data_IF_355541847068
#
_entry.id   IF_355541847068
#
_cell.length_a   1.000
_cell.length_b   1.000
_cell.length_c   1.000
_cell.angle_alpha   90.00
_cell.angle_beta   90.00
_cell.angle_gamma   90.00
#
_symmetry.space_group_name_H-M   'P 1'
#
loop_
_entity.id
_entity.type
_entity.pdbx_description
1 polymer ?
#
# COMPACT_ATOMS: atom_id res chain seq x y z
N UNK A 1 2.74 54.20 20.02
CA UNK A 1 3.37 54.89 21.30
C UNK A 1 2.26 54.43 22.33
N UNK A 2 2.81 54.27 23.57
CA UNK A 2 1.79 53.87 24.92
C UNK A 2 0.29 53.80 25.01
N UNK A 3 0.15 52.64 25.79
CA UNK A 3 0.42 52.18 26.80
C UNK A 3 -0.63 52.59 28.35
N UNK A 4 -1.09 51.34 28.93
CA UNK A 4 -1.68 51.25 30.52
C UNK A 4 -2.50 51.97 30.79
N UNK A 5 -3.90 51.65 31.39
CA UNK A 5 -3.96 50.21 32.71
C UNK A 5 -4.83 50.14 33.41
N UNK A 6 -5.05 49.17 33.33
CA UNK A 6 -5.37 48.67 34.66
C UNK A 6 -7.07 48.77 35.64
N UNK A 7 -7.75 47.47 36.20
CA UNK A 7 -8.21 47.19 37.30
C UNK A 7 -9.20 46.24 37.58
N UNK A 8 -8.98 44.83 37.91
CA UNK A 8 -9.53 44.00 38.80
C UNK A 8 -9.68 44.29 39.97
N UNK A 9 -11.05 44.02 40.13
CA UNK A 9 -10.85 43.29 41.90
C UNK A 9 -11.67 41.78 41.86
N UNK A 10 -11.68 40.82 42.97
CA UNK A 10 -11.38 39.72 42.97
C UNK A 10 -12.26 39.23 44.47
N UNK A 11 -12.61 37.72 44.55
CA UNK A 11 -13.24 36.90 45.48
C UNK A 11 -14.39 37.85 46.45
N UNK A 12 -15.56 37.14 47.15
CA UNK A 12 -15.19 35.88 47.58
C UNK A 12 -16.73 35.31 48.22
N UNK A 13 -16.73 33.95 47.82
CA UNK A 13 -17.67 32.69 48.76
C UNK A 13 -18.56 33.14 49.68
N UNK A 14 -19.92 32.50 49.60
CA UNK A 14 -20.10 30.48 49.81
C UNK A 14 -21.57 30.21 50.15
N UNK A 15 -21.21 28.40 49.56
CA UNK A 15 -22.00 27.34 49.82
C UNK A 15 -23.11 27.92 50.93
N UNK A 16 -24.31 27.01 50.56
CA UNK A 16 -24.87 25.44 51.01
C UNK A 16 -26.20 24.93 50.83
N UNK A 17 -25.39 23.49 50.75
CA UNK A 17 -26.20 22.58 50.83
C UNK A 17 -27.76 22.55 50.46
N UNK A 18 -29.06 22.04 49.79
CA UNK A 18 -30.13 21.45 50.23
C UNK A 18 -30.21 20.26 49.10
N UNK A 19 -30.17 18.82 49.37
CA UNK A 19 -30.65 17.54 49.74
C UNK A 19 -31.95 17.37 49.82
N UNK A 20 -32.41 16.57 48.49
CA UNK A 20 -33.69 15.83 48.45
C UNK A 20 -32.83 14.11 48.34
N UNK A 21 -32.84 13.03 49.24
CA UNK A 21 -32.72 12.05 48.92
C UNK A 21 -34.19 11.02 48.18
N UNK A 22 -33.97 10.38 47.41
CA UNK A 22 -34.98 9.40 46.48
C UNK A 22 -34.71 9.27 45.40
N UNK A 23 -33.37 7.76 45.84
CA UNK A 23 -33.11 6.73 44.41
C UNK A 23 -33.63 5.89 45.04
N UNK A 24 -34.77 5.11 44.23
CA UNK A 24 -35.33 3.69 44.43
C UNK A 24 -34.51 2.99 43.76
N UNK A 25 -34.48 2.03 44.12
CA UNK A 25 -33.91 0.63 43.82
C UNK A 25 -34.60 -0.14 42.70
N UNK A 26 -34.90 -0.20 41.61
CA UNK A 26 -35.81 -1.48 41.34
C UNK A 26 -34.31 -2.07 40.13
N UNK A 27 -34.04 -3.29 40.67
CA UNK A 27 -33.36 -4.04 40.26
C UNK A 27 -34.51 -5.00 39.09
N UNK A 28 -34.63 -4.66 37.96
CA UNK A 28 -35.48 -5.86 37.27
C UNK A 28 -34.21 -6.80 36.65
N UNK A 29 -34.00 -7.55 36.63
CA UNK A 29 -32.95 -8.65 35.90
C UNK A 29 -33.48 -8.83 34.86
N UNK A 30 -33.17 -8.44 33.26
CA UNK A 30 -33.75 -8.82 32.40
C UNK A 30 -32.07 -9.22 31.35
N UNK A 31 -32.05 -10.79 32.12
CA UNK A 31 -31.07 -11.26 31.11
C UNK A 31 -32.03 -11.55 30.06
N UNK A 32 -31.44 -10.38 28.74
CA UNK A 32 -31.68 -11.40 27.02
C UNK A 32 -30.56 -12.13 27.19
N UNK A 33 -30.19 -13.29 27.22
CA UNK A 33 -29.19 -13.82 26.30
C UNK A 33 -29.64 -14.17 25.09
N UNK A 34 -29.26 -13.62 23.97
CA UNK A 34 -29.51 -13.78 22.47
C UNK A 34 -28.46 -14.47 22.56
N UNK A 35 -28.22 -16.02 22.40
CA UNK A 35 -27.38 -16.87 21.69
C UNK A 35 -26.61 -16.33 20.79
N UNK A 36 -25.72 -15.74 20.99
CA UNK A 36 -24.86 -14.93 19.53
C UNK A 36 -24.56 -16.52 19.34
N UNK A 37 -25.01 -17.05 18.17
CA UNK A 37 -24.35 -18.00 17.31
C UNK A 37 -23.21 -16.88 16.40
N UNK A 38 -22.31 -16.94 17.78
CA UNK A 38 -20.43 -17.01 17.13
C UNK A 38 -20.27 -17.82 16.11
N UNK A 39 -20.94 -18.01 15.16
CA UNK A 39 -20.07 -18.53 14.24
C UNK A 39 -18.60 -18.30 13.66
N UNK A 40 -17.93 -18.30 14.75
CA UNK A 40 -16.41 -18.26 14.36
C UNK A 40 -15.97 -19.08 12.61
N UNK A 41 -16.11 -18.40 11.80
CA UNK A 41 -15.34 -19.07 11.05
C UNK A 41 -14.03 -19.14 11.44
N UNK A 42 -13.44 -20.28 11.95
CA UNK A 42 -11.93 -20.75 12.25
C UNK A 42 -11.27 -20.95 10.60
N UNK A 43 -10.88 -19.73 10.41
CA UNK A 43 -9.73 -19.90 8.93
C UNK A 43 -9.05 -20.97 9.47
N UNK A 44 -9.39 -21.90 9.69
CA UNK A 44 -8.53 -23.27 9.47
C UNK A 44 -8.77 -24.28 8.24
N UNK A 45 -7.90 -24.18 7.24
CA UNK A 45 -7.56 -24.22 6.31
C UNK A 45 -7.53 -23.11 4.85
N UNK A 46 -6.62 -22.04 5.32
CA UNK A 46 -6.15 -21.66 4.18
C UNK A 46 -6.11 -22.41 3.19
N UNK A 47 -6.17 -21.94 2.11
CA UNK A 47 -5.95 -22.72 0.55
C UNK A 47 -4.72 -22.66 0.53
N UNK A 48 -3.53 -23.02 0.34
CA UNK A 48 -2.39 -23.08 -0.20
C UNK A 48 -2.24 -21.50 -0.94
N UNK A 49 -1.42 -20.75 -0.82
CA UNK A 49 -1.18 -19.63 -1.22
C UNK A 49 -1.33 -19.83 -2.61
N UNK A 50 -1.33 -18.92 -3.28
CA UNK A 50 -1.84 -19.14 -5.01
C UNK A 50 0.01 -18.61 -5.23
N UNK A 51 0.53 -17.64 -4.43
CA UNK A 51 1.81 -17.60 -4.48
C UNK A 51 2.62 -17.28 -3.14
N UNK A 52 3.85 -18.10 -3.07
CA UNK A 52 4.83 -18.30 -1.81
C UNK A 52 4.98 -17.24 -0.95
N UNK A 53 5.43 -17.10 0.07
CA UNK A 53 6.19 -16.03 0.85
C UNK A 53 7.29 -15.41 0.04
N UNK A 54 8.57 -16.15 -0.22
CA UNK A 54 9.72 -16.06 -0.93
C UNK A 54 9.46 -15.54 -1.90
N UNK A 55 8.41 -16.09 -3.08
CA UNK A 55 7.95 -15.20 -4.50
C UNK A 55 7.20 -13.99 -4.53
N UNK A 56 6.63 -13.93 -2.90
CA UNK A 56 6.24 -12.49 -2.82
C UNK A 56 7.54 -11.50 -2.62
N UNK A 57 8.68 -12.06 -2.13
CA UNK A 57 9.59 -11.15 -1.66
C UNK A 57 10.75 -11.07 -2.77
N UNK A 58 10.52 -12.08 -3.39
CA UNK A 58 11.62 -11.69 -4.65
C UNK A 58 10.54 -10.95 -5.82
N UNK A 59 9.42 -10.81 -5.45
CA UNK A 59 8.78 -9.80 -6.65
C UNK A 59 8.97 -8.55 -6.34
N UNK A 60 8.95 -8.58 -4.95
CA UNK A 60 8.82 -7.14 -4.68
C UNK A 60 10.37 -6.38 -4.46
N UNK A 61 11.34 -7.12 -4.58
CA UNK A 61 13.17 -7.07 -5.02
C UNK A 61 13.06 -6.25 -6.31
N UNK A 62 12.14 -7.11 -7.07
CA UNK A 62 12.31 -7.25 -8.40
C UNK A 62 11.73 -6.07 -9.06
N UNK A 63 10.47 -5.33 -8.72
CA UNK A 63 9.89 -4.38 -8.67
C UNK A 63 10.79 -3.16 -8.31
N UNK A 64 11.20 -3.22 -7.05
CA UNK A 64 12.09 -1.90 -6.29
C UNK A 64 12.96 -1.51 -7.34
N UNK A 65 14.28 -2.78 -7.98
CA UNK A 65 15.10 -2.59 -8.44
C UNK A 65 14.87 -2.54 -9.91
N UNK A 66 13.51 -2.57 -10.30
CA UNK A 66 13.01 -1.97 -11.74
C UNK A 66 12.83 -0.57 -11.60
N UNK A 67 12.39 0.10 -10.78
CA UNK A 67 11.87 1.54 -10.86
C UNK A 67 13.02 2.57 -10.99
N UNK A 68 14.16 2.36 -10.99
CA UNK A 68 15.30 3.28 -11.42
C UNK A 68 15.23 3.55 -12.82
N UNK A 69 15.20 2.08 -13.19
CA UNK A 69 15.48 1.83 -14.51
C UNK A 69 14.15 2.48 -15.62
N UNK A 70 13.13 1.95 -15.17
CA UNK A 70 11.78 2.94 -15.54
C UNK A 70 11.64 3.90 -15.71
N UNK A 71 11.85 4.52 -14.64
CA UNK A 71 11.59 6.45 -14.98
C UNK A 71 13.18 6.81 -15.82
N UNK A 72 13.83 5.99 -15.43
CA UNK A 72 15.23 6.78 -16.93
C UNK A 72 14.26 6.41 -18.09
N UNK A 73 14.25 5.08 -18.51
CA UNK A 73 13.66 4.87 -19.83
C UNK A 73 12.59 5.88 -20.40
N UNK A 74 11.72 6.13 -19.10
CA UNK A 74 10.62 6.69 -19.29
C UNK A 74 10.91 8.48 -19.82
N UNK A 75 12.04 8.90 -18.90
CA UNK A 75 12.56 10.21 -18.90
C UNK A 75 13.03 10.46 -20.43
N UNK A 76 13.96 9.28 -20.60
CA UNK A 76 14.58 9.49 -22.07
C UNK A 76 13.22 9.30 -23.40
N UNK A 77 12.67 8.60 -23.49
CA UNK A 77 10.92 8.44 -24.19
C UNK A 77 10.46 9.57 -24.17
N UNK A 78 10.30 10.28 -23.32
CA UNK A 78 9.67 11.60 -23.27
C UNK A 78 10.62 12.38 -23.53
N UNK A 79 11.68 12.94 -23.76
CA UNK A 79 12.42 13.99 -24.10
C UNK A 79 12.61 13.63 -25.57
N UNK A 80 11.76 12.17 -26.41
CA UNK A 80 12.08 12.37 -27.86
C UNK A 80 10.33 12.42 -28.10
N UNK A 81 9.55 12.31 -27.38
CA UNK A 81 8.23 12.17 -27.84
C UNK A 81 8.16 13.94 -27.87
N UNK A 82 8.82 14.36 -26.62
CA UNK A 82 8.70 15.98 -26.21
C UNK A 82 6.83 16.30 -25.59
N UNK A 83 6.63 17.06 -26.49
CA UNK A 83 4.92 17.46 -25.32
C UNK A 83 4.13 16.27 -25.17
N UNK A 84 4.05 15.26 -26.29
CA UNK A 84 3.08 14.23 -26.66
C UNK A 84 2.78 13.40 -25.48
N UNK A 85 1.71 12.77 -25.46
CA UNK A 85 1.41 11.83 -24.27
C UNK A 85 1.75 10.72 -24.52
N UNK A 86 2.53 10.30 -23.54
CA UNK A 86 3.29 9.06 -23.61
C UNK A 86 2.15 7.59 -23.70
N UNK A 87 2.41 6.29 -24.71
CA UNK A 87 1.15 5.71 -24.49
C UNK A 87 1.66 4.63 -23.98
N UNK A 88 1.19 4.37 -23.03
CA UNK A 88 1.10 2.54 -22.38
C UNK A 88 2.31 2.16 -23.01
N UNK A 89 3.49 1.32 -22.53
CA UNK A 89 4.18 0.82 -22.57
C UNK A 89 4.14 -0.71 -22.23
N UNK A 90 4.02 -1.76 -22.74
CA UNK A 90 3.85 -3.06 -21.95
C UNK A 90 4.73 -4.35 -22.52
N UNK A 91 6.12 -4.53 -21.85
CA UNK A 91 7.18 -4.92 -22.11
C UNK A 91 6.45 -6.65 -23.37
N UNK A 92 5.41 -7.12 -22.98
CA UNK A 92 4.87 -8.43 -23.37
C UNK A 92 3.73 -7.85 -24.56
N UNK A 93 3.82 -6.83 -25.01
CA UNK A 93 2.79 -6.43 -26.07
C UNK A 93 3.55 -6.09 -27.36
N UNK A 94 4.23 -6.41 -28.15
CA UNK A 94 5.02 -5.92 -29.00
C UNK A 94 4.09 -4.56 -30.11
N UNK A 95 2.98 -4.44 -29.85
CA UNK A 95 2.26 -3.29 -30.34
C UNK A 95 2.62 -2.13 -29.64
N UNK A 96 2.14 -2.36 -28.38
CA UNK A 96 2.46 -1.35 -28.05
C UNK A 96 3.83 -0.77 -27.94
N UNK A 97 5.32 -1.15 -28.36
CA UNK A 97 6.36 -0.61 -28.95
C UNK A 97 6.58 -0.31 -29.99
N UNK A 98 5.66 -0.81 -30.87
CA UNK A 98 6.14 -0.64 -32.42
C UNK A 98 4.88 0.42 -32.39
N UNK A 99 4.08 1.36 -31.42
CA UNK A 99 3.54 2.30 -31.69
C UNK A 99 4.79 3.50 -31.45
N UNK A 100 5.81 3.73 -30.67
CA UNK A 100 6.56 4.70 -30.19
C UNK A 100 7.23 4.78 -31.25
N UNK A 101 8.07 6.04 -31.27
CA UNK A 101 8.89 6.47 -32.17
C UNK A 101 9.95 5.35 -32.21
N UNK A 102 10.76 5.39 -33.70
CA UNK A 102 12.18 4.61 -33.49
C UNK A 102 13.13 4.19 -32.42
N UNK A 103 13.34 5.84 -32.52
CA UNK A 103 14.63 6.06 -31.07
C UNK A 103 14.07 5.63 -30.06
N UNK A 104 12.52 5.69 -29.92
CA UNK A 104 11.84 5.22 -28.53
C UNK A 104 11.77 3.41 -28.00
N UNK A 105 11.23 3.32 -29.51
CA UNK A 105 11.46 1.40 -29.39
C UNK A 105 12.69 1.18 -29.14
N UNK A 106 13.47 1.88 -29.65
CA UNK A 106 15.26 0.84 -28.57
C UNK A 106 15.35 0.95 -27.48
N UNK A 107 14.77 2.24 -26.80
CA UNK A 107 15.14 2.62 -25.63
C UNK A 107 13.75 1.56 -24.56
N UNK A 108 12.27 1.54 -24.88
CA UNK A 108 11.92 0.35 -24.72
C UNK A 108 11.91 -0.83 -24.83
N UNK A 109 12.75 -1.39 -25.81
CA UNK A 109 13.20 -2.46 -25.92
C UNK A 109 14.16 -2.89 -24.55
N UNK A 110 15.33 -2.11 -24.93
CA UNK A 110 16.50 -2.59 -23.85
C UNK A 110 15.83 -2.29 -22.70
N UNK A 111 15.21 -1.73 -21.87
CA UNK A 111 14.27 -1.27 -20.46
C UNK A 111 13.85 -3.04 -20.43
N UNK A 112 12.58 -3.42 -21.34
CA UNK A 112 12.21 -4.37 -21.45
C UNK A 112 13.17 -5.77 -21.48
N UNK A 113 14.37 -5.87 -22.05
CA UNK A 113 15.36 -6.99 -21.71
C UNK A 113 16.22 -6.62 -20.29
N UNK A 114 16.36 -5.22 -19.76
CA UNK A 114 16.95 -5.25 -18.34
C UNK A 114 16.01 -5.97 -17.63
N UNK A 115 14.90 -5.43 -17.56
CA UNK A 115 13.42 -5.73 -16.62
C UNK A 115 13.48 -7.48 -16.18
N UNK A 116 13.80 -8.10 -17.76
CA UNK A 116 13.61 -9.99 -17.55
C UNK A 116 14.98 -10.55 -16.45
N UNK A 117 16.02 -9.68 -16.92
CA UNK A 117 17.17 -9.81 -16.16
C UNK A 117 17.69 -9.30 -14.40
N UNK A 118 16.63 -8.26 -14.33
CA UNK A 118 16.22 -7.77 -13.28
C UNK A 118 15.27 -9.30 -12.31
N UNK A 119 14.31 -9.27 -13.28
CA UNK A 119 13.27 -10.82 -12.88
C UNK A 119 14.23 -11.54 -12.51
N UNK A 120 15.27 -12.44 -13.11
CA UNK A 120 15.93 -13.60 -12.99
C UNK A 120 16.82 -13.31 -11.84
N UNK A 121 17.81 -11.97 -11.46
CA UNK A 121 18.50 -11.87 -10.88
C UNK A 121 17.84 -12.24 -9.24
N UNK A 122 16.63 -11.75 -9.06
CA UNK A 122 15.69 -11.34 -8.11
C UNK A 122 14.78 -12.99 -7.47
N UNK A 123 15.39 -14.05 -8.44
CA UNK A 123 15.35 -15.99 -8.18
C UNK A 123 13.76 -15.92 -8.86
N UNK A 124 12.82 -14.85 -9.35
CA UNK A 124 11.91 -15.43 -10.20
C UNK A 124 12.07 -15.98 -11.98
N UNK A 125 11.83 -16.96 -12.39
CA UNK A 125 11.04 -16.61 -13.85
C UNK A 125 10.17 -15.68 -14.19
N UNK A 126 10.20 -15.36 -15.11
CA UNK A 126 9.16 -14.16 -16.15
C UNK A 126 7.74 -14.78 -15.76
N UNK A 127 7.32 -16.01 -16.14
CA UNK A 127 6.20 -16.34 -15.89
C UNK A 127 5.52 -16.09 -14.41
N UNK A 128 5.98 -16.22 -13.13
CA UNK A 128 6.15 -16.08 -12.07
C UNK A 128 5.79 -14.94 -11.66
N UNK A 129 6.73 -13.43 -12.04
CA UNK A 129 6.62 -12.57 -12.25
C UNK A 129 5.46 -12.29 -12.67
N UNK A 130 4.67 -12.43 -14.01
CA UNK A 130 3.80 -12.03 -14.55
C UNK A 130 2.71 -12.35 -14.15
N UNK A 131 2.34 -13.79 -13.37
CA UNK A 131 1.55 -13.96 -12.99
C UNK A 131 1.06 -13.31 -11.49
N UNK A 132 2.14 -13.36 -10.71
CA UNK A 132 2.00 -12.44 -9.62
C UNK A 132 1.54 -10.87 -9.84
N UNK A 133 1.74 -10.15 -10.69
CA UNK A 133 1.73 -9.02 -11.58
C UNK A 133 0.40 -9.08 -12.24
N UNK A 134 -0.65 -10.15 -12.43
CA UNK A 134 -2.02 -10.17 -13.20
C UNK A 134 -2.82 -10.36 -11.64
N UNK A 135 -2.28 -11.00 -10.39
CA UNK A 135 -3.37 -11.55 -9.56
C UNK A 135 -3.45 -10.78 -8.41
N UNK A 136 -2.19 -9.64 -8.62
CA UNK A 136 -2.40 -8.57 -7.69
C UNK A 136 -3.43 -7.57 -8.14
N UNK A 137 -3.77 -7.81 -9.37
CA UNK A 137 -4.90 -6.89 -9.98
C UNK A 137 -6.54 -7.03 -9.17
N UNK A 138 -6.49 -8.48 -8.79
CA UNK A 138 -8.15 -8.57 -8.34
C UNK A 138 -7.66 -9.33 -6.53
N UNK A 139 -5.95 -9.65 -5.98
CA UNK A 139 -6.37 -10.50 -4.81
C UNK A 139 -6.12 -9.08 -4.02
N UNK A 140 -6.75 -8.51 -3.04
CA UNK A 140 -6.44 -7.35 -1.80
C UNK A 140 -5.86 -8.35 -0.89
N UNK A 141 -5.65 -9.91 -0.30
CA UNK A 141 -4.69 -10.40 0.26
C UNK A 141 -3.18 -10.09 -0.37
N UNK A 142 -3.20 -10.50 -1.63
CA UNK A 142 -1.86 -10.24 -2.19
C UNK A 142 -1.27 -8.62 -2.03
N UNK A 143 -2.45 -7.74 -2.71
CA UNK A 143 -2.26 -6.64 -2.71
C UNK A 143 -1.28 -6.27 -1.43
N UNK A 144 -1.75 -6.77 0.03
CA UNK A 144 -1.55 -6.26 1.23
C UNK A 144 -0.09 -6.76 1.62
N UNK A 145 0.05 -7.85 0.77
CA UNK A 145 1.27 -8.56 1.46
C UNK A 145 2.47 -8.20 0.95
N UNK A 146 2.22 -7.62 -0.58
CA UNK A 146 3.51 -7.47 -1.58
C UNK A 146 3.75 -5.78 -0.56
N UNK A 147 2.48 -5.04 -0.48
CA UNK A 147 2.72 -3.52 -0.07
C UNK A 147 4.01 -3.68 1.42
N UNK A 148 3.27 -4.26 2.22
CA UNK A 148 4.22 -4.86 3.56
C UNK A 148 5.47 -4.99 3.48
N UNK A 149 5.28 -6.21 2.17
CA UNK A 149 6.93 -6.34 2.26
C UNK A 149 7.76 -5.63 1.52
N UNK A 150 7.18 -4.53 0.58
CA UNK A 150 7.85 -2.92 -0.02
C UNK A 150 8.25 -2.24 1.21
N UNK A 151 7.54 -2.18 1.86
CA UNK A 151 7.30 -1.23 3.30
C UNK A 151 8.79 -1.67 3.89
N UNK A 152 8.74 -3.14 4.16
CA UNK A 152 9.58 -3.62 4.79
C UNK A 152 11.23 -3.38 3.95
N UNK A 153 10.94 -4.04 3.36
CA UNK A 153 12.53 -3.79 2.46
C UNK A 153 13.24 -2.15 2.09
N UNK A 154 12.31 -1.47 1.91
CA UNK A 154 12.59 0.19 2.23
C UNK A 154 12.96 0.72 3.67
N UNK A 155 12.46 0.24 4.43
CA UNK A 155 13.13 0.65 6.05
C UNK A 155 14.41 -0.46 6.12
N UNK A 156 14.62 -1.17 5.72
CA UNK A 156 15.93 -1.87 6.18
C UNK A 156 16.50 -2.28 4.95
N UNK A 157 17.37 -1.29 4.63
CA UNK A 157 17.84 -1.57 3.00
C UNK A 157 18.70 -2.65 4.05
N UNK A 158 19.04 -4.02 3.61
CA UNK A 158 20.06 -5.39 3.62
C UNK A 158 21.53 -4.31 2.83
N UNK A 159 22.42 -3.97 3.82
CA UNK A 159 23.77 -3.68 4.03
C UNK A 159 24.32 -4.77 2.77
N UNK A 160 24.99 -4.40 1.90
CA UNK A 160 25.59 -5.52 0.96
C UNK A 160 26.49 -6.15 2.06
#
# INVERSE_FOLDING_TARGET
MKKNSDLFPRYSRKRILSQSFFFGAIATVSVISNAFSLSSKAYGQTPPPIVNNTEIDSYAQAVLAMEPARQNAFEEIKKLIGNGEIPQIVCNDPNSISGLPKKAQDIAVNYCKHAQEIVQVNGLKFEQFNKITIELQNNDILKRQVYNTLLRLQKSPESP
#
